data_IF_736821379530
#
_entry.id   IF_736821379530
#
_cell.length_a   1.000
_cell.length_b   1.000
_cell.length_c   1.000
_cell.angle_alpha   90.00
_cell.angle_beta   90.00
_cell.angle_gamma   90.00
#
_symmetry.space_group_name_H-M   'P 1'
#
loop_
_entity.id
_entity.type
_entity.pdbx_description
1 polymer ?
#
# COMPACT_ATOMS: atom_id res chain seq x y z
N UNK A 1 15.76 6.35 -8.72
CA UNK A 1 16.90 7.02 -9.03
C UNK A 1 17.79 6.28 -8.48
N UNK A 2 18.11 6.56 -7.60
CA UNK A 2 19.19 6.93 -6.23
C UNK A 2 19.61 4.95 -5.66
N UNK A 3 18.60 4.01 -6.53
CA UNK A 3 18.52 2.79 -6.29
C UNK A 3 18.17 1.68 -7.55
N UNK A 4 18.29 2.68 -8.64
CA UNK A 4 18.12 1.75 -9.80
C UNK A 4 16.83 0.88 -9.95
N UNK A 5 15.73 1.69 -9.58
CA UNK A 5 14.00 0.71 -9.80
C UNK A 5 13.36 1.25 -10.53
N UNK A 6 14.17 1.74 -11.85
CA UNK A 6 13.22 2.49 -12.67
C UNK A 6 12.91 1.13 -13.52
N UNK A 7 13.00 0.29 -13.93
CA UNK A 7 12.70 -0.77 -15.14
C UNK A 7 11.43 -1.36 -13.83
N UNK A 8 11.58 -1.68 -12.54
CA UNK A 8 10.59 -1.82 -11.69
C UNK A 8 8.98 -1.05 -11.77
N UNK A 9 9.51 -0.08 -12.49
CA UNK A 9 7.98 0.65 -12.62
C UNK A 9 7.43 1.22 -13.92
N UNK A 10 6.28 1.49 -13.80
CA UNK A 10 5.03 1.32 -15.03
C UNK A 10 4.51 2.60 -14.84
N UNK A 11 4.25 3.88 -15.83
CA UNK A 11 4.12 5.01 -16.19
C UNK A 11 2.92 5.20 -16.74
N UNK A 12 1.81 4.17 -16.62
CA UNK A 12 0.35 4.19 -17.27
C UNK A 12 -0.24 4.95 -16.97
N UNK A 13 -0.07 5.96 -16.30
CA UNK A 13 -1.30 6.92 -15.70
C UNK A 13 -2.41 6.18 -15.10
N UNK A 14 -3.54 6.84 -14.30
CA UNK A 14 -4.60 5.80 -13.49
C UNK A 14 -5.90 6.38 -14.35
N UNK A 15 -6.76 5.73 -14.11
CA UNK A 15 -8.45 6.27 -15.13
C UNK A 15 -9.01 5.86 -13.93
N UNK A 16 -9.82 6.26 -13.36
CA UNK A 16 -11.00 6.55 -12.50
C UNK A 16 -11.87 7.14 -13.18
N UNK A 17 -13.14 6.04 -13.53
CA UNK A 17 -14.04 6.03 -13.84
C UNK A 17 -15.20 5.99 -13.02
N UNK A 18 -16.44 6.53 -13.33
CA UNK A 18 -17.84 6.79 -12.85
C UNK A 18 -18.94 6.55 -14.00
N UNK A 19 -19.91 5.48 -13.61
CA UNK A 19 -21.62 5.58 -13.97
C UNK A 19 -22.12 6.78 -13.85
N UNK A 20 -21.94 7.54 -15.27
CA UNK A 20 -22.91 8.84 -15.92
C UNK A 20 -22.42 10.36 -14.69
N UNK A 21 -23.11 11.07 -15.15
CA UNK A 21 -22.78 12.47 -15.21
C UNK A 21 -22.96 13.06 -13.41
N UNK A 22 -23.70 11.84 -12.90
CA UNK A 22 -23.99 12.05 -11.08
C UNK A 22 -22.85 11.93 -10.18
N UNK A 23 -22.66 10.57 -10.69
CA UNK A 23 -21.25 10.38 -9.69
C UNK A 23 -19.81 10.78 -9.98
N UNK A 24 -20.18 11.40 -10.88
CA UNK A 24 -18.47 12.05 -11.55
C UNK A 24 -18.80 13.60 -10.66
N UNK A 25 -19.90 14.05 -10.78
CA UNK A 25 -20.23 15.44 -10.52
C UNK A 25 -19.43 15.71 -8.78
N UNK A 26 -20.28 14.26 -8.20
CA UNK A 26 -19.59 14.38 -6.79
C UNK A 26 -18.76 13.81 -6.76
N UNK A 27 -17.60 13.94 -7.43
CA UNK A 27 -16.29 13.53 -7.41
C UNK A 27 -15.63 14.85 -7.89
N UNK A 28 -15.88 15.87 -8.31
CA UNK A 28 -15.20 16.90 -8.42
C UNK A 28 -14.58 18.15 -7.49
N UNK A 29 -14.97 18.35 -6.16
CA UNK A 29 -14.33 18.47 -4.72
C UNK A 29 -12.97 17.91 -4.68
N UNK A 30 -13.33 16.43 -4.75
CA UNK A 30 -12.01 15.76 -4.69
C UNK A 30 -10.51 15.75 -5.89
N UNK A 31 -11.44 16.25 -6.86
CA UNK A 31 -10.39 16.59 -7.60
C UNK A 31 -9.60 17.58 -7.91
N UNK A 32 -10.91 19.01 -7.32
CA UNK A 32 -10.13 20.26 -7.12
C UNK A 32 -9.05 20.24 -5.59
N UNK A 33 -9.36 19.34 -4.59
CA UNK A 33 -8.38 18.98 -3.68
C UNK A 33 -7.03 18.93 -4.15
N UNK A 34 -7.22 17.49 -5.00
CA UNK A 34 -5.89 16.99 -6.16
C UNK A 34 -5.20 18.44 -6.66
N UNK A 35 -5.95 19.52 -7.26
CA UNK A 35 -5.47 20.18 -8.34
C UNK A 35 -4.89 21.37 -7.22
N UNK A 36 -5.28 21.73 -6.08
CA UNK A 36 -4.44 22.57 -5.34
C UNK A 36 -3.11 21.73 -4.71
N UNK A 37 -2.93 20.76 -4.97
CA UNK A 37 -1.80 19.72 -4.30
C UNK A 37 -0.97 19.69 -5.66
N UNK A 38 -1.09 20.32 -6.79
CA UNK A 38 -0.08 20.21 -7.98
C UNK A 38 -0.53 18.72 -8.52
N UNK A 39 -1.60 17.78 -8.63
CA UNK A 39 -1.76 16.75 -9.29
C UNK A 39 -2.86 16.86 -10.58
N UNK A 40 -1.63 16.17 -11.84
CA UNK A 40 -2.11 16.51 -13.12
C UNK A 40 -3.48 15.81 -13.61
N UNK A 41 -4.50 16.70 -13.94
CA UNK A 41 -5.42 15.26 -14.25
C UNK A 41 -6.17 15.68 -15.49
N UNK A 42 -6.92 15.19 -15.79
CA UNK A 42 -7.65 15.34 -17.34
C UNK A 42 -9.36 14.62 -16.89
N UNK A 43 -10.02 15.34 -17.37
CA UNK A 43 -11.61 14.74 -16.97
C UNK A 43 -12.04 14.76 -18.64
N UNK A 44 -12.89 12.95 -18.52
CA UNK A 44 -12.75 12.69 -19.80
C UNK A 44 -14.52 12.47 -19.72
N UNK A 45 -15.47 13.11 -20.74
CA UNK A 45 -16.92 12.86 -20.53
C UNK A 45 -17.29 12.15 -21.60
N UNK A 46 -16.99 11.33 -21.96
CA UNK A 46 -17.38 10.29 -23.19
C UNK A 46 -17.15 9.35 -23.34
N UNK A 47 -17.83 8.51 -23.54
CA UNK A 47 -16.74 6.79 -24.30
C UNK A 47 -16.16 6.70 -24.62
N UNK A 48 -16.30 7.29 -26.15
CA UNK A 48 -14.77 7.56 -26.86
C UNK A 48 -13.68 8.49 -26.55
N UNK A 49 -13.49 9.18 -25.93
CA UNK A 49 -12.85 9.77 -24.94
C UNK A 49 -11.48 8.86 -24.13
N UNK A 50 -12.73 8.19 -23.19
CA UNK A 50 -12.49 6.93 -22.17
C UNK A 50 -11.77 5.89 -23.45
N UNK A 51 -12.25 5.19 -24.39
CA UNK A 51 -11.57 4.26 -24.88
C UNK A 51 -10.62 4.59 -25.83
N UNK A 52 -10.10 5.83 -26.06
CA UNK A 52 -8.69 6.07 -26.79
C UNK A 52 -7.88 5.73 -25.56
N UNK A 53 -7.82 5.66 -24.38
CA UNK A 53 -7.10 5.27 -23.13
C UNK A 53 -7.02 3.85 -22.47
N UNK A 54 -8.54 3.75 -22.50
CA UNK A 54 -8.21 2.20 -22.27
C UNK A 54 -9.68 1.76 -23.16
N UNK A 55 -9.57 0.99 -23.71
CA UNK A 55 -10.76 0.36 -24.86
C UNK A 55 -10.75 -1.05 -24.15
N UNK A 56 -11.71 -1.18 -24.35
CA UNK A 56 -12.66 -2.36 -24.19
C UNK A 56 -13.73 -2.17 -22.68
N UNK A 57 -13.66 -1.04 -21.73
CA UNK A 57 -14.67 -1.06 -20.65
C UNK A 57 -16.16 -1.14 -21.47
N UNK A 58 -16.70 -1.49 -19.94
CA UNK A 58 -18.48 -1.40 -20.41
C UNK A 58 -18.69 0.06 -20.49
N UNK A 59 -19.88 -0.17 -21.48
CA UNK A 59 -20.60 1.56 -21.95
C UNK A 59 -21.40 2.35 -20.61
N UNK A 60 -21.54 1.47 -19.59
CA UNK A 60 -21.88 2.23 -18.82
C UNK A 60 -20.86 3.18 -17.92
N UNK A 61 -19.78 3.32 -18.41
CA UNK A 61 -18.93 4.48 -17.76
C UNK A 61 -18.79 5.62 -19.00
N UNK A 62 -19.50 6.15 -18.60
CA UNK A 62 -19.42 7.60 -19.05
C UNK A 62 -18.75 8.86 -18.78
N UNK A 63 -17.70 8.49 -17.80
CA UNK A 63 -17.48 9.78 -17.29
C UNK A 63 -15.99 9.18 -16.77
N UNK A 64 -14.93 10.19 -16.56
CA UNK A 64 -13.76 9.58 -15.87
C UNK A 64 -12.58 10.51 -15.98
N UNK A 65 -11.68 10.02 -14.90
CA UNK A 65 -10.79 11.45 -14.85
C UNK A 65 -9.07 10.35 -15.18
N UNK A 66 -8.46 11.21 -15.81
CA UNK A 66 -7.21 10.55 -16.04
C UNK A 66 -5.74 11.13 -15.03
N UNK A 67 -4.81 10.32 -14.89
CA UNK A 67 -4.06 11.02 -13.81
C UNK A 67 -2.47 10.67 -14.64
N UNK A 68 -1.80 11.02 -15.43
CA UNK A 68 -0.93 10.74 -16.65
C UNK A 68 0.41 10.52 -15.86
N UNK A 69 0.35 11.08 -14.97
CA UNK A 69 1.50 10.87 -13.66
C UNK A 69 1.60 10.25 -12.85
N UNK A 70 0.59 9.21 -13.07
CA UNK A 70 0.69 7.87 -11.96
C UNK A 70 1.37 6.87 -12.19
N UNK A 71 1.90 6.24 -10.98
CA UNK A 71 3.05 5.22 -11.71
C UNK A 71 2.37 4.02 -10.60
N UNK A 72 3.05 2.92 -11.08
CA UNK A 72 2.52 1.82 -10.48
C UNK A 72 3.85 0.81 -10.51
N UNK A 73 4.34 0.00 -9.02
CA UNK A 73 5.03 -1.11 -9.45
C UNK A 73 4.82 -2.08 -10.57
N UNK A 74 5.52 -2.59 -11.25
CA UNK A 74 5.65 -4.15 -12.02
C UNK A 74 5.47 -5.25 -11.32
N UNK A 75 5.38 -5.20 -9.69
CA UNK A 75 5.08 -5.98 -8.60
C UNK A 75 5.72 -5.64 -7.70
N UNK A 76 4.95 -5.42 -6.45
CA UNK A 76 5.27 -4.86 -5.33
C UNK A 76 6.33 -5.59 -4.56
N UNK A 77 6.33 -7.12 -4.96
CA UNK A 77 7.14 -8.00 -4.19
C UNK A 77 8.67 -7.36 -5.00
N UNK A 78 8.48 -7.54 -6.50
CA UNK A 78 10.19 -7.68 -7.09
C UNK A 78 10.40 -6.32 -6.87
N UNK A 79 9.68 -5.28 -6.52
CA UNK A 79 10.25 -4.16 -5.67
C UNK A 79 11.21 -4.03 -4.20
N UNK A 80 10.43 -4.89 -3.62
CA UNK A 80 10.59 -5.51 -2.22
C UNK A 80 12.44 -6.28 -2.01
N UNK A 81 12.51 -7.51 -2.75
CA UNK A 81 13.13 -8.19 -2.92
C UNK A 81 14.48 -7.38 -3.58
N UNK A 82 14.28 -6.35 -4.90
CA UNK A 82 15.40 -5.03 -5.54
C UNK A 82 16.12 -4.98 -4.10
N UNK A 83 14.70 -3.92 -3.37
CA UNK A 83 15.25 -3.53 -2.23
C UNK A 83 16.11 -4.27 -1.10
N UNK A 84 16.11 -5.38 -1.18
CA UNK A 84 16.77 -6.04 -0.23
C UNK A 84 17.98 -6.13 -0.68
N UNK A 85 18.52 -6.83 -2.07
CA UNK A 85 19.59 -6.46 -2.45
C UNK A 85 20.31 -5.68 -2.74
N UNK A 86 19.66 -4.47 -2.75
CA UNK A 86 20.80 -3.04 -2.79
C UNK A 86 21.24 -3.30 -1.02
N UNK A 87 20.09 -3.28 0.24
CA UNK A 87 20.42 -3.39 1.54
C UNK A 87 21.85 -4.46 1.55
N UNK A 88 21.94 -5.33 0.72
CA UNK A 88 22.89 -6.64 1.34
C UNK A 88 23.95 -6.20 0.41
N UNK A 89 24.02 -5.04 -0.59
CA UNK A 89 24.80 -4.86 -1.45
C UNK A 89 26.19 -3.88 -0.40
N UNK A 90 25.08 -3.11 -0.05
CA UNK A 90 25.66 -1.60 1.27
C UNK A 90 26.19 -2.68 2.73
N UNK A 91 25.90 -4.06 2.72
CA UNK A 91 26.72 -4.89 3.93
C UNK A 91 25.79 -4.97 4.94
N UNK A 92 24.16 -5.00 4.66
CA UNK A 92 23.03 -5.27 5.58
C UNK A 92 23.41 -6.97 5.84
N UNK A 93 22.35 -7.52 6.64
CA UNK A 93 22.17 -8.63 7.00
C UNK A 93 20.72 -9.07 6.74
N UNK A 94 20.34 -10.08 6.30
CA UNK A 94 19.00 -10.44 6.55
C UNK A 94 19.03 -11.33 7.02
N UNK A 95 18.11 -12.01 8.29
CA UNK A 95 17.54 -12.77 8.81
C UNK A 95 16.19 -13.56 9.17
N UNK A 96 15.89 -14.31 8.85
CA UNK A 96 14.44 -15.04 8.45
C UNK A 96 14.29 -15.63 10.15
N UNK A 97 14.20 -14.50 11.09
CA UNK A 97 13.77 -14.83 12.43
C UNK A 97 12.78 -13.94 12.94
N UNK A 98 11.21 -14.87 13.87
CA UNK A 98 10.34 -14.93 14.28
C UNK A 98 10.52 -13.26 15.47
N UNK A 99 10.71 -11.88 15.79
CA UNK A 99 10.84 -11.34 16.94
C UNK A 99 9.53 -11.54 17.65
N UNK A 100 9.48 -11.79 19.07
CA UNK A 100 8.62 -11.91 19.59
C UNK A 100 7.90 -10.66 21.06
N UNK A 101 9.19 -10.09 21.34
CA UNK A 101 8.71 -9.13 22.34
C UNK A 101 10.02 -8.32 22.12
N UNK A 102 10.18 -7.65 22.27
CA UNK A 102 11.04 -6.28 22.67
C UNK A 102 11.12 -5.90 24.44
N UNK A 103 12.46 -5.64 24.35
CA UNK A 103 12.58 -4.75 26.05
C UNK A 103 13.42 -3.74 26.38
N UNK A 104 13.32 -2.75 27.18
CA UNK A 104 14.86 -1.93 26.95
C UNK A 104 16.09 -2.68 27.88
N UNK A 105 17.00 -2.69 27.22
CA UNK A 105 18.27 -3.32 27.65
C UNK A 105 19.44 -2.48 27.76
N UNK A 106 19.99 -1.95 28.82
CA UNK A 106 20.36 -0.15 29.43
C UNK A 106 20.38 0.24 28.45
N UNK A 107 21.76 0.84 27.48
CA UNK A 107 21.18 1.68 26.73
C UNK A 107 20.97 1.11 25.17
N UNK A 108 20.55 -0.21 24.89
CA UNK A 108 20.00 -0.80 23.80
C UNK A 108 18.66 -1.09 24.06
N UNK A 109 18.44 -1.95 23.16
CA UNK A 109 17.08 -3.01 23.01
C UNK A 109 17.36 -4.72 22.54
N UNK A 110 17.07 -5.15 23.69
CA UNK A 110 16.82 -6.59 23.36
C UNK A 110 15.02 -7.40 23.11
N UNK A 111 15.52 -8.03 21.83
CA UNK A 111 14.50 -8.84 20.75
C UNK A 111 14.80 -9.90 21.59
N UNK A 112 13.24 -10.59 22.14
CA UNK A 112 13.26 -12.02 22.20
C UNK A 112 13.30 -13.09 20.96
N UNK A 113 13.53 -14.01 20.73
CA UNK A 113 13.12 -14.78 19.60
C UNK A 113 12.97 -15.98 20.06
N UNK A 114 12.78 -16.73 18.96
CA UNK A 114 12.21 -18.66 19.15
C UNK A 114 13.85 -19.01 19.73
N UNK A 115 14.78 -18.80 18.91
CA UNK A 115 16.21 -19.19 19.15
C UNK A 115 17.07 -18.63 20.04
N UNK A 116 16.47 -17.51 20.95
CA UNK A 116 17.38 -16.89 21.87
C UNK A 116 16.98 -15.46 21.37
N UNK A 117 17.99 -14.42 22.67
CA UNK A 117 17.74 -13.28 22.51
C UNK A 117 19.03 -12.23 21.32
N UNK A 118 18.27 -12.09 20.85
CA UNK A 118 19.41 -10.34 20.15
C UNK A 118 19.21 -9.27 21.03
N UNK A 119 20.85 -8.72 20.91
CA UNK A 119 20.86 -7.06 21.33
C UNK A 119 21.23 -6.16 19.89
N UNK A 120 20.78 -5.29 19.74
CA UNK A 120 20.52 -3.96 19.10
C UNK A 120 20.70 -2.59 20.08
N UNK A 121 21.61 -1.65 19.30
CA UNK A 121 21.91 -0.50 20.38
C UNK A 121 20.57 0.26 19.56
N UNK A 122 19.73 0.19 18.41
CA UNK A 122 18.26 0.74 18.06
C UNK A 122 17.95 -0.55 17.28
N UNK A 123 16.43 -0.18 17.32
CA UNK A 123 15.54 -0.96 16.78
C UNK A 123 14.68 -0.28 15.90
N UNK A 124 14.55 -0.50 14.27
CA UNK A 124 12.80 0.05 13.77
C UNK A 124 11.73 -0.91 13.27
N UNK A 125 10.93 -0.40 14.44
CA UNK A 125 9.93 -1.77 13.98
C UNK A 125 9.05 -1.32 12.73
N UNK A 126 9.40 -2.35 11.88
CA UNK A 126 8.41 -2.12 10.55
C UNK A 126 7.38 -3.40 10.07
N UNK A 127 7.00 -3.90 11.02
CA UNK A 127 6.26 -5.23 11.07
C UNK A 127 5.21 -5.15 10.47
N UNK A 128 4.52 -4.24 9.90
CA UNK A 128 2.98 -4.01 9.34
C UNK A 128 2.28 -4.28 10.00
N UNK A 129 0.80 -5.14 9.94
CA UNK A 129 0.17 -5.65 10.95
C UNK A 129 0.24 -6.33 12.10
N UNK A 130 1.90 -6.61 12.51
CA UNK A 130 1.96 -7.19 13.51
C UNK A 130 2.71 -6.37 14.56
N UNK A 131 3.29 -4.94 14.41
CA UNK A 131 4.09 -3.82 14.54
C UNK A 131 3.85 -3.63 15.87
N UNK A 132 2.29 -3.65 16.11
CA UNK A 132 1.23 -3.36 17.79
C UNK A 132 1.59 -4.04 18.95
N UNK A 133 1.86 -5.24 18.15
CA UNK A 133 2.06 -6.48 19.38
C UNK A 133 3.52 -6.05 19.86
N UNK A 134 4.70 -6.31 19.37
CA UNK A 134 5.66 -5.71 19.24
C UNK A 134 5.68 -4.07 20.27
N UNK A 135 5.04 -3.35 20.21
CA UNK A 135 4.95 -1.79 21.00
C UNK A 135 4.34 -2.66 21.93
N UNK A 136 3.63 -2.86 21.96
CA UNK A 136 2.93 -3.40 23.41
C UNK A 136 3.49 -4.16 24.19
N UNK A 137 4.97 -4.64 23.81
CA UNK A 137 5.71 -5.80 24.84
C UNK A 137 6.67 -4.46 25.90
N UNK A 138 6.49 -3.42 25.28
CA UNK A 138 7.17 -2.00 25.56
C UNK A 138 6.36 -1.14 26.78
N UNK A 139 4.73 -1.67 26.49
CA UNK A 139 3.73 -1.13 27.07
C UNK A 139 2.85 0.34 26.10
N UNK A 140 3.93 0.50 25.45
CA UNK A 140 2.97 1.15 24.03
C UNK A 140 1.63 0.62 23.70
N UNK A 141 0.44 1.24 23.73
CA UNK A 141 -0.70 1.01 23.26
C UNK A 141 -1.08 1.78 21.77
N UNK A 142 -0.93 1.12 21.05
CA UNK A 142 -1.24 1.94 19.28
C UNK A 142 -2.33 1.04 18.90
N UNK A 143 -3.48 1.53 18.57
CA UNK A 143 -4.88 1.27 18.01
C UNK A 143 -4.65 0.53 16.38
N UNK A 144 -4.03 0.02 16.12
CA UNK A 144 -3.53 -0.37 14.92
C UNK A 144 -5.11 -1.74 14.84
N UNK A 145 -5.55 -1.29 13.69
CA UNK A 145 -6.27 -2.53 13.30
C UNK A 145 -5.79 -3.23 11.79
N UNK A 146 -6.69 -4.38 11.73
CA UNK A 146 -6.01 -4.53 10.10
C UNK A 146 -7.20 -4.96 9.61
N UNK A 147 -7.27 -4.30 8.53
CA UNK A 147 -8.13 -4.30 6.94
C UNK A 147 -7.40 -5.42 6.06
N UNK A 148 -8.16 -6.42 5.86
CA UNK A 148 -7.75 -7.51 5.10
C UNK A 148 -8.11 -6.88 3.64
N UNK A 149 -7.40 -7.06 2.32
CA UNK A 149 -7.54 -6.96 1.16
C UNK A 149 -7.40 -8.20 0.65
N UNK A 150 -8.28 -8.28 -0.26
CA UNK A 150 -8.78 -9.36 -1.61
C UNK A 150 -8.46 -9.35 -2.67
N UNK A 151 -7.57 -10.02 -3.38
CA UNK A 151 -7.40 -10.03 -4.95
C UNK A 151 -6.88 -11.34 -5.68
N UNK A 152 -7.39 -10.96 -6.81
CA UNK A 152 -6.88 -11.91 -7.75
C UNK A 152 -6.01 -11.59 -9.18
N UNK A 153 -5.34 -12.24 -8.98
CA UNK A 153 -4.05 -11.79 -9.95
C UNK A 153 -4.34 -12.90 -11.23
N UNK A 154 -4.49 -12.37 -12.79
CA UNK A 154 -5.02 -13.81 -13.82
C UNK A 154 -3.72 -13.43 -14.42
N UNK A 155 -3.63 -14.62 -15.69
CA UNK A 155 -2.59 -14.65 -15.65
C UNK A 155 -2.18 -13.82 -17.21
N UNK A 156 -0.77 -13.91 -18.07
CA UNK A 156 -0.64 -12.87 -19.28
C UNK A 156 -1.80 -13.15 -20.29
N UNK A 157 -2.20 -11.98 -20.95
CA UNK A 157 -3.44 -12.12 -22.09
C UNK A 157 -4.78 -12.08 -21.59
N UNK A 158 -4.90 -11.72 -20.10
CA UNK A 158 -6.08 -12.11 -19.57
C UNK A 158 -7.27 -10.55 -20.29
N UNK A 159 -6.39 -9.76 -20.39
CA UNK A 159 -7.52 -8.49 -20.95
C UNK A 159 -6.13 -7.43 -21.52
N UNK A 160 -6.39 -6.42 -22.05
CA UNK A 160 -5.30 -5.48 -22.62
C UNK A 160 -5.53 -4.50 -21.81
N UNK A 161 -5.18 -4.23 -20.99
CA UNK A 161 -4.71 -3.51 -19.80
C UNK A 161 -3.53 -2.36 -19.59
N UNK A 162 -4.00 -1.33 -20.54
CA UNK A 162 -3.48 0.06 -20.76
C UNK A 162 -2.84 0.55 -19.66
N UNK A 163 -3.70 1.38 -18.74
CA UNK A 163 -3.53 1.89 -17.54
C UNK A 163 -3.99 0.91 -16.45
N UNK A 164 -4.09 2.08 -14.96
CA UNK A 164 -4.03 1.22 -14.05
C UNK A 164 -5.88 1.76 -13.83
N UNK A 165 -6.61 0.77 -13.36
CA UNK A 165 -8.77 1.28 -13.66
C UNK A 165 -9.31 1.12 -12.00
N UNK A 166 -9.43 2.42 -11.65
CA UNK A 166 -10.45 2.78 -10.54
C UNK A 166 -11.77 2.42 -10.82
N UNK A 167 -12.21 1.90 -9.93
CA UNK A 167 -13.95 1.71 -9.85
C UNK A 167 -14.09 2.50 -8.46
N UNK A 168 -13.94 3.64 -8.30
CA UNK A 168 -14.64 4.21 -6.80
C UNK A 168 -15.60 3.97 -6.68
N UNK A 169 -16.61 4.25 -7.24
CA UNK A 169 -18.36 4.12 -6.41
C UNK A 169 -18.47 2.67 -6.32
N UNK A 170 -17.74 1.59 -6.86
CA UNK A 170 -17.52 0.14 -6.48
C UNK A 170 -16.14 -0.77 -5.57
N UNK A 171 -15.52 -0.04 -5.06
CA UNK A 171 -14.34 -0.06 -4.12
C UNK A 171 -13.18 -1.36 -4.47
N UNK A 172 -13.19 -1.24 -5.82
CA UNK A 172 -12.12 -2.07 -6.50
C UNK A 172 -11.34 -1.66 -7.63
N UNK A 173 -10.25 -1.96 -8.00
CA UNK A 173 -8.97 -1.83 -8.84
C UNK A 173 -8.57 -2.45 -9.26
N UNK A 174 -8.41 -2.44 -10.81
CA UNK A 174 -7.71 -3.28 -12.27
C UNK A 174 -6.57 -3.13 -12.24
N UNK A 175 -5.05 -3.79 -11.75
CA UNK A 175 -4.22 -2.84 -12.16
C UNK A 175 -3.27 -4.06 -13.23
N UNK A 176 -2.15 -3.61 -14.10
CA UNK A 176 -0.99 -4.47 -14.28
C UNK A 176 -0.23 -5.21 -13.32
N UNK A 177 0.04 -6.57 -13.00
CA UNK A 177 1.08 -6.56 -12.49
C UNK A 177 1.32 -8.22 -13.07
N UNK A 178 3.21 -7.97 -13.51
CA UNK A 178 4.06 -9.06 -13.90
C UNK A 178 3.36 -9.63 -15.51
N UNK A 179 2.87 -8.82 -16.19
CA UNK A 179 2.14 -8.72 -17.33
C UNK A 179 1.00 -9.37 -17.04
N UNK A 180 0.40 -9.78 -16.05
CA UNK A 180 -1.24 -10.18 -16.00
C UNK A 180 -1.66 -9.30 -15.27
N UNK A 181 -3.04 -9.38 -15.21
CA UNK A 181 -3.97 -8.64 -14.59
C UNK A 181 -4.62 -8.73 -13.41
N UNK A 182 -4.46 -7.75 -12.30
CA UNK A 182 -4.50 -8.03 -11.10
C UNK A 182 -5.97 -7.08 -10.93
N UNK A 183 -7.32 -7.89 -10.41
CA UNK A 183 -8.85 -7.42 -9.56
C UNK A 183 -8.40 -7.59 -8.28
N UNK A 184 -8.42 -6.35 -7.85
CA UNK A 184 -7.76 -6.04 -5.97
C UNK A 184 -8.81 -4.87 -5.62
N UNK A 185 -9.39 -5.10 -4.30
CA UNK A 185 -10.22 -4.35 -3.33
C UNK A 185 -10.56 -5.04 -2.09
N UNK A 186 -11.54 -4.70 -1.82
CA UNK A 186 -12.14 -5.45 -0.47
C UNK A 186 -11.50 -4.66 0.83
N UNK A 187 -12.54 -4.85 1.84
CA UNK A 187 -11.95 -4.24 3.26
C UNK A 187 -12.85 -5.66 4.31
N UNK A 188 -11.99 -6.19 4.71
CA UNK A 188 -12.84 -7.43 5.99
C UNK A 188 -12.19 -6.74 7.57
N UNK A 189 -12.70 -6.25 8.12
CA UNK A 189 -12.02 -6.41 9.40
C UNK A 189 -11.98 -7.45 10.04
N UNK A 190 -10.94 -8.41 9.50
CA UNK A 190 -11.23 -9.93 10.35
C UNK A 190 -10.02 -10.43 11.35
N UNK A 191 -9.36 -9.49 11.80
CA UNK A 191 -8.18 -9.78 12.65
C UNK A 191 -7.16 -10.35 12.09
N UNK A 192 -6.16 -10.81 12.61
CA UNK A 192 -4.85 -11.25 12.19
C UNK A 192 -5.09 -12.91 12.38
N UNK A 193 -6.39 -13.55 12.92
CA UNK A 193 -6.43 -14.96 13.65
C UNK A 193 -7.28 -15.97 11.99
N UNK A 194 -8.04 -15.17 12.36
CA UNK A 194 -9.73 -15.84 10.81
C UNK A 194 -9.08 -16.43 9.66
N UNK A 195 -9.68 -17.18 9.12
CA UNK A 195 -9.10 -17.67 8.11
C UNK A 195 -9.63 -16.65 6.40
N UNK A 196 -8.51 -16.61 5.88
CA UNK A 196 -9.28 -15.92 4.61
C UNK A 196 -10.91 -16.06 3.97
N UNK A 197 -11.97 -14.96 3.79
CA UNK A 197 -13.14 -14.90 2.75
C UNK A 197 -12.95 -14.76 1.49
N UNK A 198 -12.46 -16.12 0.61
CA UNK A 198 -12.26 -15.45 -0.82
C UNK A 198 -13.32 -15.76 -1.95
N UNK A 199 -14.20 -15.90 -0.60
CA UNK A 199 -15.59 -15.18 -1.74
C UNK A 199 -15.74 -13.76 -2.13
N UNK A 200 -14.84 -12.85 -1.08
CA UNK A 200 -14.52 -10.96 -1.60
C UNK A 200 -13.88 -11.37 -2.69
N UNK A 201 -12.70 -12.13 -3.24
CA UNK A 201 -12.11 -11.80 -4.24
C UNK A 201 -13.24 -12.26 -5.50
N UNK A 202 -13.89 -13.39 -5.05
CA UNK A 202 -14.45 -13.97 -6.39
C UNK A 202 -15.94 -12.86 -6.96
N UNK A 203 -16.65 -12.45 -5.75
CA UNK A 203 -17.35 -11.19 -6.15
C UNK A 203 -16.95 -10.08 -6.78
N UNK A 204 -15.20 -9.48 -6.59
CA UNK A 204 -14.98 -8.62 -7.03
C UNK A 204 -14.08 -9.18 -8.50
N UNK A 205 -14.02 -10.00 -8.21
CA UNK A 205 -13.08 -10.43 -9.97
C UNK A 205 -15.02 -10.91 -10.84
N UNK A 206 -15.79 -11.47 -10.76
CA UNK A 206 -17.18 -11.73 -11.80
C UNK A 206 -17.35 -10.09 -11.99
N UNK A 207 -17.54 -9.01 -10.85
CA UNK A 207 -18.05 -7.87 -11.28
C UNK A 207 -16.58 -7.02 -12.31
N UNK A 208 -15.81 -7.54 -12.19
CA UNK A 208 -14.80 -7.15 -13.20
C UNK A 208 -14.91 -7.30 -14.59
N UNK A 209 -15.72 -8.51 -14.25
CA UNK A 209 -15.58 -9.64 -16.00
C UNK A 209 -16.92 -8.44 -16.51
N UNK A 210 -17.89 -8.22 -15.54
CA UNK A 210 -18.98 -7.37 -16.24
C UNK A 210 -18.75 -5.91 -17.14
N UNK A 211 -17.46 -5.65 -16.04
CA UNK A 211 -16.83 -4.05 -16.88
C UNK A 211 -15.85 -4.01 -17.29
N UNK A 212 -15.16 -4.91 -17.44
CA UNK A 212 -14.36 -5.36 -18.65
C UNK A 212 -14.66 -6.74 -19.95
N UNK A 213 -15.64 -6.54 -20.17
CA UNK A 213 -16.64 -8.04 -21.07
C UNK A 213 -15.35 -8.87 -21.77
N UNK A 214 -14.30 -8.28 -22.10
CA UNK A 214 -12.92 -9.20 -22.63
C UNK A 214 -12.33 -9.81 -21.49
N UNK A 215 -12.18 -9.77 -20.11
CA UNK A 215 -11.24 -9.96 -19.48
C UNK A 215 -11.80 -11.70 -19.12
N UNK A 216 -10.91 -12.34 -19.61
CA UNK A 216 -10.61 -13.84 -19.10
C UNK A 216 -10.30 -13.57 -17.58
N UNK A 217 -11.08 -14.32 -17.26
CA UNK A 217 -11.57 -14.42 -15.73
C UNK A 217 -11.16 -16.22 -14.95
N UNK A 218 -10.91 -16.84 -15.80
CA UNK A 218 -10.23 -18.17 -15.54
C UNK A 218 -8.80 -18.18 -15.17
N UNK A 219 -8.42 -18.80 -14.37
CA UNK A 219 -6.97 -19.49 -14.67
C UNK A 219 -6.24 -18.40 -13.24
N UNK A 220 -7.03 -17.76 -12.37
CA UNK A 220 -6.40 -16.66 -11.86
C UNK A 220 -5.41 -17.22 -10.42
N UNK A 221 -4.82 -16.46 -9.47
CA UNK A 221 -4.38 -16.79 -8.58
C UNK A 221 -4.97 -15.58 -7.34
N UNK A 222 -5.94 -16.46 -6.12
CA UNK A 222 -6.05 -15.38 -5.11
C UNK A 222 -5.23 -15.17 -3.98
N UNK A 223 -5.00 -14.05 -3.75
CA UNK A 223 -4.63 -13.51 -2.45
C UNK A 223 -4.92 -12.52 -1.20
N UNK A 224 -4.67 -12.62 -0.11
CA UNK A 224 -5.59 -11.92 0.78
C UNK A 224 -4.05 -11.45 1.84
N UNK A 225 -3.99 -10.04 1.91
CA UNK A 225 -2.97 -9.33 3.02
C UNK A 225 -3.42 -8.73 3.77
N UNK A 226 -2.60 -8.11 4.68
CA UNK A 226 -3.03 -7.74 6.08
C UNK A 226 -2.53 -6.16 5.54
N UNK A 227 -3.74 -5.66 5.85
CA UNK A 227 -3.21 -3.95 5.95
C UNK A 227 -3.44 -2.90 7.06
N UNK A 228 -2.05 -2.71 7.69
CA UNK A 228 -1.98 -1.95 9.27
C UNK A 228 -3.02 -0.94 9.17
N UNK A 229 -3.99 -0.79 9.37
CA UNK A 229 -4.64 0.53 9.78
C UNK A 229 -5.00 1.13 10.74
N UNK A 230 -4.57 2.78 10.91
CA UNK A 230 -4.68 3.34 11.97
C UNK A 230 -6.25 3.84 12.32
N UNK A 231 -7.18 4.63 12.97
CA UNK A 231 -8.09 4.71 13.29
C UNK A 231 -8.45 6.62 12.42
N UNK A 232 -7.03 7.31 12.56
CA UNK A 232 -7.33 8.25 11.66
C UNK A 232 -6.28 8.32 10.68
N UNK A 233 -5.72 7.25 10.17
CA UNK A 233 -5.72 6.86 8.57
C UNK A 233 -4.07 7.65 8.48
N UNK A 234 -3.03 8.00 9.70
CA UNK A 234 -2.01 8.38 9.50
C UNK A 234 -1.06 7.17 10.00
N UNK A 235 0.10 7.43 9.60
CA UNK A 235 1.42 6.14 10.25
C UNK A 235 1.57 6.82 11.42
N UNK A 236 2.30 5.46 11.93
CA UNK A 236 3.32 5.82 13.46
C UNK A 236 4.18 6.05 12.72
N UNK A 237 4.78 7.40 12.89
CA UNK A 237 6.90 7.74 12.75
C UNK A 237 7.18 7.88 13.98
N UNK A 238 8.23 7.70 14.66
CA UNK A 238 8.84 8.09 15.38
C UNK A 238 9.19 7.22 16.59
N UNK A 239 10.05 7.62 17.80
CA UNK A 239 10.38 7.19 18.83
C UNK A 239 9.23 6.51 19.91
N UNK A 240 9.74 5.32 20.49
CA UNK A 240 8.61 4.56 21.67
C UNK A 240 9.02 5.92 22.77
N UNK A 241 7.68 5.99 22.85
CA UNK A 241 7.54 6.96 24.15
C UNK A 241 8.23 6.61 25.41
N UNK A 242 8.64 5.13 25.63
CA UNK A 242 9.01 4.36 26.99
C UNK A 242 10.14 3.74 26.36
N UNK A 243 10.80 3.79 25.21
CA UNK A 243 12.11 2.95 24.77
C UNK A 243 12.43 4.12 23.69
N UNK A 244 13.72 5.24 23.99
CA UNK A 244 13.82 6.16 22.77
C UNK A 244 14.75 5.36 21.43
N UNK A 245 15.38 4.12 21.93
CA UNK A 245 16.30 3.56 21.16
C UNK A 245 15.06 2.73 20.05
N UNK A 246 13.96 2.80 20.36
CA UNK A 246 13.26 2.16 19.76
C UNK A 246 12.12 3.35 18.26
N UNK A 247 12.15 3.18 17.37
CA UNK A 247 11.86 3.87 16.18
C UNK A 247 10.21 2.96 15.77
N UNK A 248 9.88 3.90 15.48
CA UNK A 248 8.37 3.11 14.65
C UNK A 248 8.08 3.51 13.36
N UNK A 249 7.64 2.37 12.39
CA UNK A 249 7.42 3.14 11.39
C UNK A 249 6.49 1.80 10.90
N UNK A 250 5.41 2.16 11.16
CA UNK A 250 4.02 1.34 10.45
C UNK A 250 2.79 2.19 10.78
N UNK A 251 1.52 1.56 10.13
CA UNK A 251 0.44 1.80 10.21
C UNK A 251 -0.23 2.55 8.96
N UNK A 252 0.57 2.35 7.42
CA UNK A 252 0.08 3.03 6.51
C UNK A 252 -0.82 2.58 5.66
N UNK A 253 -2.04 1.92 5.94
CA UNK A 253 -2.94 1.34 5.84
C UNK A 253 -2.81 0.69 4.35
N UNK A 254 -3.44 1.38 3.28
CA UNK A 254 -3.66 1.59 1.76
C UNK A 254 -2.35 1.72 1.04
N UNK A 255 -1.60 2.79 1.73
CA UNK A 255 -0.73 3.40 1.34
C UNK A 255 1.09 3.77 1.38
N UNK A 256 1.46 2.32 1.96
CA UNK A 256 2.87 1.65 2.88
C UNK A 256 3.88 2.00 1.78
N UNK A 257 3.64 1.38 0.44
CA UNK A 257 4.64 1.24 -0.89
C UNK A 257 4.76 2.63 -1.22
N UNK A 258 3.41 3.50 -1.38
CA UNK A 258 3.74 5.04 -2.09
C UNK A 258 4.01 5.65 -1.02
N UNK A 259 4.37 5.70 0.27
CA UNK A 259 4.38 6.41 1.18
C UNK A 259 5.60 5.81 1.95
N UNK A 260 6.76 4.66 1.27
CA UNK A 260 8.12 3.50 2.05
C UNK A 260 8.95 5.17 1.57
N UNK A 261 9.20 5.89 0.22
CA UNK A 261 10.78 6.37 0.12
C UNK A 261 10.31 7.65 1.56
N UNK A 262 9.54 8.04 1.51
CA UNK A 262 9.20 9.35 2.14
C UNK A 262 9.22 8.86 4.02
N UNK A 263 8.84 7.98 3.99
CA UNK A 263 8.70 7.26 5.34
C UNK A 263 10.40 7.03 5.43
N UNK A 264 11.07 6.56 4.79
CA UNK A 264 12.72 5.88 4.84
C UNK A 264 13.65 7.33 5.56
N UNK A 265 13.15 8.70 4.89
CA UNK A 265 13.54 9.83 4.82
C UNK A 265 13.26 10.41 5.98
N UNK A 266 12.44 10.42 6.73
CA UNK A 266 12.29 10.92 8.09
C UNK A 266 12.55 10.24 8.87
N UNK A 267 12.55 8.64 8.76
CA UNK A 267 13.30 7.63 9.88
C UNK A 267 14.46 7.85 9.87
N UNK A 268 15.37 7.73 8.34
CA UNK A 268 16.66 8.63 8.50
C UNK A 268 17.20 9.42 9.12
N UNK A 269 16.65 10.98 8.95
CA UNK A 269 16.68 11.81 9.54
C UNK A 269 16.73 11.82 11.04
N UNK A 270 15.77 10.98 11.80
CA UNK A 270 15.46 10.85 13.20
C UNK A 270 16.68 10.12 13.44
N UNK A 271 17.41 9.25 13.04
CA UNK A 271 17.91 7.96 13.72
C UNK A 271 19.39 8.72 13.61
N UNK A 272 19.79 9.56 12.21
CA UNK A 272 20.93 10.88 12.70
C UNK A 272 21.09 12.12 13.16
N UNK A 273 19.40 12.20 14.10
CA UNK A 273 19.78 13.51 15.20
C UNK A 273 19.85 14.90 13.97
N UNK A 274 19.06 14.68 12.73
CA UNK A 274 18.42 15.85 11.63
C UNK A 274 17.37 16.00 11.91
N UNK A 275 16.70 17.31 11.80
CA UNK A 275 15.45 17.80 12.14
C UNK A 275 15.01 17.21 10.45
N UNK A 276 13.66 16.41 10.36
CA UNK A 276 13.02 15.85 9.68
C UNK A 276 12.00 16.94 8.92
N UNK A 277 11.92 16.71 7.61
CA UNK A 277 11.16 17.31 6.42
C UNK A 277 9.75 18.23 6.74
N UNK A 278 9.36 17.25 7.88
CA UNK A 278 7.86 17.54 8.45
C UNK A 278 7.89 17.60 9.73
N UNK A 279 6.64 18.12 9.94
CA UNK A 279 6.18 17.63 11.40
C UNK A 279 5.64 16.16 12.07
N UNK A 280 6.69 15.80 12.94
CA UNK A 280 6.34 14.60 13.57
C UNK A 280 5.54 14.14 14.34
N UNK A 281 5.03 15.22 15.14
CA UNK A 281 3.14 15.42 16.25
C UNK A 281 2.81 14.69 15.17
N UNK A 282 1.99 15.17 14.17
CA UNK A 282 1.07 13.87 13.74
C UNK A 282 1.10 12.44 13.43
N UNK A 283 2.39 12.34 13.57
CA UNK A 283 2.97 10.96 13.46
C UNK A 283 3.34 10.31 14.82
N UNK A 284 3.25 10.95 15.63
CA UNK A 284 3.68 10.16 17.00
C UNK A 284 3.00 9.25 17.97
N UNK A 285 3.70 8.67 18.19
CA UNK A 285 2.83 7.28 18.88
C UNK A 285 2.00 7.87 19.81
N UNK A 286 2.60 8.73 20.55
CA UNK A 286 1.79 9.42 21.75
C UNK A 286 0.42 10.08 21.57
N UNK A 287 -0.09 10.21 20.03
CA UNK A 287 -1.23 11.10 19.46
C UNK A 287 -2.80 10.14 20.31
N UNK A 288 -2.37 8.62 20.40
CA UNK A 288 -3.47 8.17 21.08
C UNK A 288 -3.63 7.78 22.57
#
# INVERSE_FOLDING_TARGET
KDVDGEPLMQRDGQLQLYEGEQEFRASLDGWELRRQHGVAFEHLKNPEAISEIQPGLDPRFTHAAFTPNWMNTTDPRSWAEHLAQIFLFFGGTIEQIGVLALAKDGDGVRLTTAAGDLHASRVIVAAGAWSHHLARTLGDVIPLETERGYNTTLPKGAFDLRTHLTFGGHGFVVSRINGGVRVGGAVELGGLKLPPNYKRADILLQKAGKFLPALKIDGGRQWMGFRPSMPDSLPVIGASPRAPNVTYAFGHGHLGLTQSAGTAELVGALLSGETPVLSMKPYAATRF
#
